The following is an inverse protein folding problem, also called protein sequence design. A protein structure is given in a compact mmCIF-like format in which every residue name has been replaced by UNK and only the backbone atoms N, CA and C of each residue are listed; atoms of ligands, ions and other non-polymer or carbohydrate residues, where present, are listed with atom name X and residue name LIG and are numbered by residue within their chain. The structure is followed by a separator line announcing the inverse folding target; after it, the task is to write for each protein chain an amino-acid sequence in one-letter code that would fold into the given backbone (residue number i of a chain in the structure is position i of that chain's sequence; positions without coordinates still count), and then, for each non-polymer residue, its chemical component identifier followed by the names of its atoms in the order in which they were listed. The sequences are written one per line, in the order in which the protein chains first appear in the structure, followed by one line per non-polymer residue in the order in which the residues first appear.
data_IF_710295314987
#
_entry.id   IF_710295314987
#
_cell.length_a   1.000
_cell.length_b   1.000
_cell.length_c   1.000
_cell.angle_alpha   90.00
_cell.angle_beta   90.00
_cell.angle_gamma   90.00
#
_symmetry.space_group_name_H-M   'P 1'
#
loop_
_entity.id
_entity.type
_entity.pdbx_description
1 polymer ?
#
# COMPACT_ATOMS: atom_id res chain seq x y z
N UNK A 1 -1.93 14.97 -1.93
CA UNK A 1 -1.30 14.87 -0.93
C UNK A 1 -1.09 13.09 -0.20
N UNK A 2 0.39 13.24 0.09
CA UNK A 2 0.53 11.61 0.27
C UNK A 2 1.50 11.60 2.15
N UNK A 3 0.87 10.55 2.41
CA UNK A 3 1.86 10.40 3.80
C UNK A 3 2.90 9.50 3.85
N UNK A 4 3.82 9.40 4.55
CA UNK A 4 4.81 8.36 4.05
C UNK A 4 4.31 7.45 5.91
N UNK A 5 4.16 5.95 5.84
CA UNK A 5 3.72 5.08 6.74
C UNK A 5 4.16 3.67 6.82
N UNK A 6 4.28 2.84 8.02
CA UNK A 6 4.55 2.12 8.32
C UNK A 6 4.09 0.93 8.68
N UNK A 7 4.22 -0.61 7.57
CA UNK A 7 3.38 -1.42 8.04
C UNK A 7 4.66 -2.33 8.19
N UNK A 8 5.07 -2.85 9.67
CA UNK A 8 5.82 -3.90 10.04
C UNK A 8 6.47 -2.85 9.94
N UNK A 9 7.88 -3.61 9.28
CA UNK A 9 9.70 -3.04 9.09
C UNK A 9 9.77 -2.59 7.80
N UNK A 10 8.47 -2.35 6.90
CA UNK A 10 8.46 -1.51 5.61
C UNK A 10 7.64 -0.64 5.26
N UNK A 11 8.40 0.65 4.69
CA UNK A 11 7.65 2.29 4.45
C UNK A 11 7.37 2.10 3.20
N UNK A 12 5.98 2.81 3.26
CA UNK A 12 4.68 2.34 1.96
C UNK A 12 4.44 4.64 1.92
N UNK A 13 4.11 4.48 0.77
CA UNK A 13 3.45 5.83 0.54
C UNK A 13 1.87 5.65 0.56
N UNK A 14 1.03 6.27 1.51
CA UNK A 14 -0.25 6.59 0.84
C UNK A 14 -0.85 8.03 0.73
N UNK A 15 -1.39 7.90 -0.87
CA UNK A 15 -2.38 9.31 -0.81
C UNK A 15 -3.24 9.67 0.12
N UNK A 16 -3.76 10.85 0.02
CA UNK A 16 -5.05 11.25 1.28
C UNK A 16 -5.91 11.83 0.65
N UNK A 17 -6.86 10.90 0.58
CA UNK A 17 -8.00 11.38 -0.40
C UNK A 17 -9.56 11.51 0.40
N UNK A 18 -10.69 12.19 0.39
CA UNK A 18 -11.69 12.14 1.10
C UNK A 18 -12.27 12.61 0.13
N UNK A 19 -12.29 12.72 -1.27
CA UNK A 19 -13.15 11.88 -2.06
C UNK A 19 -13.25 9.98 -2.14
N UNK A 20 -12.22 9.37 -1.68
CA UNK A 20 -12.17 7.79 -1.54
C UNK A 20 -13.08 7.33 -0.13
N UNK A 21 -14.29 6.39 -0.69
CA UNK A 21 -14.96 5.77 0.37
C UNK A 21 -14.16 4.81 1.19
N UNK A 22 -13.03 4.73 0.32
CA UNK A 22 -12.69 2.78 1.30
C UNK A 22 -10.83 3.21 1.37
N UNK A 23 -10.35 2.69 1.91
CA UNK A 23 -8.84 2.78 1.64
C UNK A 23 -8.42 1.61 0.24
N UNK A 24 -7.24 2.01 -0.41
CA UNK A 24 -7.23 0.90 -1.45
C UNK A 24 -5.11 0.89 -1.29
N UNK A 25 -4.91 -0.48 -1.49
CA UNK A 25 -3.42 -0.43 -1.79
C UNK A 25 -3.18 -1.34 -3.04
N UNK A 26 -2.65 -1.14 -3.88
CA UNK A 26 -1.65 -1.50 -5.15
C UNK A 26 -1.39 -2.92 -4.70
N UNK A 27 -1.62 -3.88 -5.62
CA UNK A 27 -1.29 -5.37 -5.95
C UNK A 27 0.20 -5.49 -5.65
N UNK A 28 0.72 -4.42 -6.53
CA UNK A 28 2.46 -4.46 -6.45
C UNK A 28 3.42 -4.25 -4.86
N UNK A 29 1.96 -3.11 -4.06
CA UNK A 29 2.47 -3.02 -2.51
C UNK A 29 2.51 -3.99 -1.70
N UNK A 30 1.39 -5.18 -2.05
CA UNK A 30 0.70 -6.09 -1.39
C UNK A 30 1.78 -7.16 -1.64
N UNK A 31 2.22 -7.42 -3.00
CA UNK A 31 3.05 -8.60 -3.27
C UNK A 31 4.42 -7.97 -2.41
N UNK A 32 5.16 -7.41 -2.18
CA UNK A 32 5.97 -6.58 -1.57
C UNK A 32 6.27 -6.80 -0.14
N UNK A 33 4.61 -6.72 0.13
CA UNK A 33 4.78 -7.09 1.97
C UNK A 33 4.32 -8.67 1.57
N UNK A 34 3.76 -9.09 1.15
CA UNK A 34 3.77 -10.60 1.58
C UNK A 34 5.10 -11.38 1.04
N UNK A 35 6.38 -10.64 0.33
CA UNK A 35 7.49 -11.24 0.30
C UNK A 35 8.11 -11.16 1.59
N UNK A 36 8.14 -9.59 1.85
CA UNK A 36 9.03 -9.63 3.07
C UNK A 36 8.26 -10.18 4.41
N UNK A 37 6.91 -10.35 4.56
CA UNK A 37 6.88 -11.24 5.39
C UNK A 37 6.85 -12.78 5.19
N UNK A 38 7.17 -13.33 4.66
CA UNK A 38 7.40 -14.78 3.68
C UNK A 38 6.06 -15.72 3.62
N UNK A 39 5.06 -14.71 3.19
CA UNK A 39 4.14 -15.37 1.83
C UNK A 39 2.43 -15.46 2.80
N UNK A 40 2.79 -16.12 4.31
CA UNK A 40 1.88 -16.01 5.31
C UNK A 40 1.04 -15.17 5.81
N UNK A 41 2.17 -14.25 6.29
CA UNK A 41 1.40 -13.01 7.59
C UNK A 41 -0.24 -12.34 6.82
N UNK A 42 -0.43 -12.32 5.68
CA UNK A 42 -1.51 -11.22 4.97
C UNK A 42 -2.14 -12.22 4.36
N UNK A 43 -3.12 -12.93 4.54
CA UNK A 43 -4.27 -13.26 3.88
C UNK A 43 -5.12 -11.91 3.11
N UNK A 44 -5.57 -12.30 1.88
CA UNK A 44 -6.57 -11.91 0.95
C UNK A 44 -8.13 -12.63 1.63
N UNK A 45 -8.67 -11.44 2.06
CA UNK A 45 -10.18 -12.02 2.01
C UNK A 45 -11.18 -11.93 1.33
N UNK A 46 -12.27 -12.45 0.75
CA UNK A 46 -13.26 -12.35 -0.31
C UNK A 46 -14.06 -10.62 -0.04
N UNK A 47 -14.60 -9.96 -1.33
CA UNK A 47 -14.90 -8.80 -1.16
C UNK A 47 -16.03 -8.74 -2.31
N UNK A 48 -17.19 -8.30 -1.64
CA UNK A 48 -18.34 -8.43 -2.73
C UNK A 48 -18.56 -6.65 -3.09
N UNK A 49 -17.89 -5.86 -2.70
CA UNK A 49 -17.78 -4.52 -3.26
C UNK A 49 -17.32 -4.20 -4.54
N UNK A 50 -18.29 -3.80 -5.64
CA UNK A 50 -18.17 -3.27 -6.75
C UNK A 50 -17.29 -1.85 -6.67
N UNK A 51 -16.61 -1.72 -6.23
CA UNK A 51 -15.90 0.09 -6.42
C UNK A 51 -15.30 0.08 -7.59
N UNK A 52 -15.79 1.82 -7.89
CA UNK A 52 -15.57 2.79 -9.03
C UNK A 52 -14.24 3.41 -8.50
N UNK A 53 -13.58 3.61 -10.02
CA UNK A 53 -13.01 4.91 -9.92
C UNK A 53 -13.41 5.94 -10.29
N UNK A 54 -12.23 6.95 -10.22
CA UNK A 54 -12.53 8.02 -10.44
C UNK A 54 -13.16 8.43 -11.97
N UNK A 55 -12.53 7.58 -12.77
CA UNK A 55 -13.10 7.84 -14.46
C UNK A 55 -14.28 6.92 -14.83
N UNK A 56 -14.68 6.71 -13.67
CA UNK A 56 -16.44 5.87 -13.85
C UNK A 56 -15.62 4.02 -14.15
N UNK A 57 -14.46 3.52 -14.59
CA UNK A 57 -14.06 2.08 -14.81
C UNK A 57 -14.02 1.71 -13.28
N UNK A 58 -14.69 0.58 -13.26
CA UNK A 58 -14.71 -0.61 -12.64
C UNK A 58 -12.92 -0.71 -11.68
N UNK A 59 -12.82 -0.38 -10.17
CA UNK A 59 -11.51 -1.33 -10.05
C UNK A 59 -11.57 -2.82 -9.76
N UNK A 60 -10.24 -3.10 -10.50
CA UNK A 60 -9.91 -4.90 -10.61
C UNK A 60 -10.14 -5.28 -8.65
N UNK A 61 -10.36 -5.19 -7.94
CA UNK A 61 -10.56 -5.86 -6.41
C UNK A 61 -9.90 -7.25 -6.23
N UNK A 62 -8.49 -7.89 -5.79
CA UNK A 62 -8.20 -8.93 -5.90
C UNK A 62 -8.91 -9.24 -4.65
N UNK A 63 -9.08 -8.84 -3.49
CA UNK A 63 -9.54 -8.96 -1.95
C UNK A 63 -9.46 -7.88 -1.43
N UNK A 64 -9.34 -8.45 -0.16
CA UNK A 64 -9.48 -6.86 1.30
C UNK A 64 -8.38 -7.95 2.33
N UNK A 65 -7.36 -7.01 2.43
CA UNK A 65 -6.20 -7.07 3.28
C UNK A 65 -6.24 -6.46 4.54
N UNK A 66 -6.30 -7.14 5.68
CA UNK A 66 -6.16 -5.93 7.02
C UNK A 66 -5.14 -5.77 7.73
N UNK A 67 -4.40 -4.35 7.82
CA UNK A 67 -3.00 -4.30 7.70
C UNK A 67 -2.60 -3.33 9.43
N UNK A 68 -1.82 -3.55 10.09
CA UNK A 68 -1.14 -2.57 11.25
C UNK A 68 -0.39 -1.47 10.30
N UNK A 69 -0.89 -0.47 10.27
CA UNK A 69 -0.12 0.56 9.64
C UNK A 69 -0.17 1.76 10.56
N UNK A 70 1.12 2.33 10.82
CA UNK A 70 1.33 3.78 11.83
C UNK A 70 2.11 4.90 10.65
N UNK A 71 1.93 5.97 11.07
CA UNK A 71 2.53 7.34 10.48
C UNK A 71 3.95 7.33 10.32
N UNK A 72 4.47 7.14 11.99
CA UNK A 72 5.53 6.98 12.09
C UNK A 72 6.18 5.91 13.71
N UNK A 73 7.49 6.26 13.70
CA UNK A 73 7.98 5.63 15.32
C UNK A 73 7.10 6.64 16.23
N UNK A 74 6.30 5.98 17.39
CA UNK A 74 5.68 6.67 18.43
C UNK A 74 4.06 7.18 17.90
N UNK A 75 3.61 6.29 16.72
CA UNK A 75 2.57 6.80 16.71
C UNK A 75 1.46 5.31 17.26
N UNK A 76 0.25 5.52 17.59
CA UNK A 76 -0.56 4.30 17.52
C UNK A 76 -0.31 3.31 16.48
N UNK A 77 -0.73 2.56 16.25
CA UNK A 77 -1.10 1.43 15.51
C UNK A 77 -2.59 1.05 14.95
N UNK A 78 -2.68 2.13 13.88
CA UNK A 78 -3.92 1.59 12.88
C UNK A 78 -4.28 0.09 12.38
N UNK A 79 -5.08 -0.62 12.55
CA UNK A 79 -6.00 -1.52 11.68
C UNK A 79 -6.21 -1.30 10.65
N UNK A 80 -6.05 -0.85 9.77
CA UNK A 80 -6.52 -0.78 8.94
C UNK A 80 -7.35 -1.53 7.47
N UNK A 81 -8.42 -1.90 7.32
CA UNK A 81 -8.54 -2.73 6.04
C UNK A 81 -8.57 -1.87 4.71
N UNK A 82 -7.67 -2.64 3.61
CA UNK A 82 -7.88 -2.22 2.34
C UNK A 82 -7.74 -2.77 1.47
N UNK A 83 -8.45 -2.73 0.37
CA UNK A 83 -8.50 -3.48 -0.94
C UNK A 83 -7.82 -3.01 -1.64
N UNK A 84 -7.07 -4.41 -2.22
CA UNK A 84 -6.07 -4.40 -3.14
C UNK A 84 -6.84 -4.69 -4.63
N UNK A 85 -6.43 -3.83 -4.65
CA UNK A 85 -6.25 -3.75 -6.88
C UNK A 85 -5.28 -3.37 -7.43
N UNK A 86 -5.17 -4.45 -8.45
CA UNK A 86 -4.59 -4.38 -9.96
C UNK A 86 -4.35 -3.45 -10.77
N UNK A 87 -4.92 -2.61 -10.64
CA UNK A 87 -5.32 -1.79 -11.84
C UNK A 87 -5.23 -0.33 -11.28
N UNK A 88 -4.47 0.09 -10.33
CA UNK A 88 -4.07 1.14 -9.30
C UNK A 88 -2.90 2.22 -9.70
N UNK A 89 -3.22 2.92 -10.44
CA UNK A 89 -2.37 3.59 -11.46
C UNK A 89 -1.55 5.39 -10.41
N UNK A 90 -1.78 5.38 -9.41
CA UNK A 90 -1.55 6.22 -9.06
C UNK A 90 -0.22 6.74 -8.23
N UNK A 91 0.50 7.20 -8.07
CA UNK A 91 2.38 7.46 -7.85
C UNK A 91 2.53 7.34 -5.98
N UNK A 92 1.69 6.21 -5.73
CA UNK A 92 2.04 6.04 -4.19
C UNK A 92 1.69 4.53 -4.12
N UNK A 93 1.97 3.94 -3.01
CA UNK A 93 1.77 2.69 -2.56
C UNK A 93 -0.01 2.33 -2.55
N UNK A 94 -0.27 3.29 -2.02
CA UNK A 94 -2.05 3.46 -2.13
C UNK A 94 -2.48 4.68 -1.32
N UNK A 95 -4.29 4.28 -1.17
CA UNK A 95 -4.82 5.82 -0.42
C UNK A 95 -5.58 5.24 0.53
N UNK A 96 -5.18 6.60 1.38
CA UNK A 96 -5.92 6.63 2.46
C UNK A 96 -7.33 7.03 2.45
N UNK A 97 -9.07 6.77 2.37
CA UNK A 97 -9.89 7.47 2.23
C UNK A 97 -10.73 7.58 3.40
N UNK A 98 -11.72 8.57 3.21
CA UNK A 98 -12.95 9.56 3.79
C UNK A 98 -12.69 8.48 5.43
N UNK A 99 -13.03 7.27 5.38
CA UNK A 99 -13.72 6.18 6.74
C UNK A 99 -12.32 6.31 7.71
N UNK A 100 -11.75 5.94 6.88
CA UNK A 100 -10.11 5.81 7.95
C UNK A 100 -9.61 7.02 8.50
N UNK A 101 -9.66 8.11 7.67
CA UNK A 101 -9.20 8.93 7.72
C UNK A 101 -10.41 10.44 9.08
N UNK A 102 -11.53 10.18 8.88
CA UNK A 102 -12.76 10.13 10.31
C UNK A 102 -12.79 9.27 11.36
N UNK A 103 -12.42 8.13 11.34
CA UNK A 103 -12.21 7.04 12.26
C UNK A 103 -11.09 7.29 13.26
N UNK A 104 -10.30 7.77 12.91
CA UNK A 104 -8.95 8.28 13.02
C UNK A 104 -8.59 9.51 13.35
N UNK A 105 -9.91 10.32 13.47
CA UNK A 105 -9.93 11.92 13.34
C UNK A 105 -8.76 12.44 13.26
N UNK A 106 -8.24 12.46 11.80
CA UNK A 106 -7.10 13.02 11.51
C UNK A 106 -7.32 14.22 10.28
N UNK A 107 -6.97 15.46 10.89
CA UNK A 107 -7.14 16.47 10.74
C UNK A 107 -5.93 17.08 9.51
N UNK A 108 -6.80 17.59 8.04
CA UNK A 108 -5.66 17.81 6.94
C UNK A 108 -5.68 19.07 6.45
N UNK A 109 -4.42 20.01 6.82
CA UNK A 109 -3.70 20.62 6.77
C UNK A 109 -3.17 21.35 5.17
N UNK A 110 -4.26 21.95 4.21
CA UNK A 110 -3.65 21.62 2.72
C UNK A 110 -2.57 23.18 2.53
N UNK A 111 -2.71 24.00 3.02
CA UNK A 111 -1.76 25.31 3.30
C UNK A 111 -0.23 25.57 3.95
N UNK A 112 -0.16 24.04 4.42
CA UNK A 112 1.14 23.92 5.25
C UNK A 112 1.35 22.56 4.61
N UNK A 113 0.59 21.68 3.64
CA UNK A 113 1.12 20.65 3.52
C UNK A 113 1.13 19.65 4.32
N UNK A 114 0.61 19.53 5.40
CA UNK A 114 0.51 18.25 7.05
C UNK A 114 -1.23 18.17 6.99
N UNK A 115 -0.54 16.89 8.20
CA UNK A 115 -2.08 16.44 8.73
C UNK A 115 -1.51 16.02 9.94
N UNK A 116 -2.26 16.59 10.79
CA UNK A 116 -2.03 16.13 12.43
C UNK A 116 -3.47 14.73 12.56
N UNK A 117 -2.60 14.09 13.38
CA UNK A 117 -2.89 12.50 13.85
C UNK A 117 -2.36 12.91 15.69
N UNK A 118 -3.82 12.38 16.48
CA UNK A 118 -3.31 12.38 17.40
C UNK A 118 -2.56 13.22 18.08
N UNK A 119 -2.66 15.04 17.76
CA UNK A 119 -1.91 16.53 17.98
C UNK A 119 -0.73 16.27 17.61
N UNK A 120 -0.19 15.41 16.66
CA UNK A 120 1.12 15.72 16.48
C UNK A 120 0.78 15.96 14.76
N UNK A 121 1.70 16.68 14.02
CA UNK A 121 2.01 16.60 12.70
C UNK A 121 2.73 16.32 12.15
N UNK A 122 2.24 15.45 10.72
CA UNK A 122 3.40 14.59 9.71
C UNK A 122 2.96 15.89 8.56
N UNK A 123 4.42 15.82 8.11
CA UNK A 123 4.16 16.56 6.59
C UNK A 123 4.42 15.74 5.82
N UNK A 124 3.40 16.20 4.56
CA UNK A 124 3.05 15.35 3.53
C UNK A 124 4.56 15.25 2.96
N UNK A 125 4.45 14.21 1.90
CA UNK A 125 5.94 13.60 0.86
C UNK A 125 5.64 14.14 0.02
N UNK A 126 6.39 15.74 -0.72
CA UNK A 126 6.70 16.08 -1.53
C UNK A 126 6.63 15.25 -3.07
N UNK A 127 7.51 14.29 -2.79
CA UNK A 127 7.77 13.06 -3.86
C UNK A 127 7.76 11.66 -2.71
N UNK A 128 6.02 11.17 -3.63
CA UNK A 128 5.89 9.73 -2.88
C UNK A 128 6.99 8.89 -3.46
N UNK A 129 7.21 7.67 -2.49
CA UNK A 129 8.62 6.88 -2.66
C UNK A 129 7.29 5.49 -3.14
N UNK A 130 7.45 4.76 -3.78
CA UNK A 130 6.97 3.51 -3.80
C UNK A 130 7.96 2.64 -3.20
N UNK A 131 6.99 1.50 -2.18
CA UNK A 131 7.68 0.19 -1.52
C UNK A 131 8.57 -0.35 -2.78
N UNK A 132 7.83 -0.34 -4.04
CA UNK A 132 9.30 -1.06 -5.18
C UNK A 132 10.59 -0.27 -5.36
N UNK A 133 10.18 0.84 -5.50
CA UNK A 133 11.75 1.64 -5.04
C UNK A 133 12.75 1.67 -3.94
N UNK A 134 12.48 1.04 -3.09
CA UNK A 134 13.34 0.82 -1.87
C UNK A 134 13.77 -0.68 -1.84
N UNK A 135 12.96 -1.25 -2.45
CA UNK A 135 13.23 -2.81 -2.99
C UNK A 135 14.54 -2.79 -4.64
N UNK A 136 15.75 -2.57 -3.78
CA UNK A 136 16.54 -2.04 -4.57
C UNK A 136 17.11 -4.51 -4.94
N UNK A 137 15.92 -4.88 -5.53
CA UNK A 137 15.93 -6.00 -6.02
C UNK A 137 16.27 -5.93 -7.68
N UNK A 138 16.97 -4.75 -8.32
CA UNK A 138 17.46 -5.20 -9.46
C UNK A 138 18.49 -6.00 -9.62
N UNK A 139 18.63 -6.92 -8.34
CA UNK A 139 19.94 -7.94 -9.21
C UNK A 139 19.35 -8.50 -10.01
N UNK A 140 20.11 -8.07 -11.53
CA UNK A 140 20.01 -9.26 -12.52
C UNK A 140 20.22 -10.39 -11.86
N UNK A 141 19.51 -11.29 -11.92
CA UNK A 141 19.57 -13.01 -11.83
C UNK A 141 20.40 -13.12 -12.98
N UNK A 142 21.66 -13.33 -12.63
CA UNK A 142 23.32 -13.72 -13.97
C UNK A 142 21.99 -15.35 -14.00
N UNK A 143 21.17 -15.75 -14.74
CA UNK A 143 20.84 -16.95 -15.19
C UNK A 143 21.95 -18.12 -15.14
N UNK A 144 23.65 -18.19 -15.65
CA UNK A 144 24.11 -18.87 -15.46
C UNK A 144 24.62 -19.67 -14.19
N UNK A 145 24.23 -19.39 -12.83
CA UNK A 145 24.88 -19.66 -11.69
C UNK A 145 23.50 -20.30 -10.72
N UNK A 146 22.43 -20.84 -11.12
CA UNK A 146 21.52 -21.51 -10.40
C UNK A 146 22.00 -23.06 -10.29
N UNK A 147 21.73 -24.03 -9.60
CA UNK A 147 21.65 -25.18 -9.01
C UNK A 147 20.57 -26.02 -9.96
N UNK A 148 20.90 -26.85 -10.49
CA UNK A 148 19.86 -27.36 -11.46
C UNK A 148 18.43 -27.61 -10.89
N UNK A 149 18.74 -27.82 -9.29
CA UNK A 149 17.15 -28.18 -8.66
C UNK A 149 15.90 -27.28 -8.77
N UNK A 150 16.32 -26.15 -9.01
CA UNK A 150 15.25 -24.99 -9.19
C UNK A 150 14.73 -24.48 -10.15
N UNK A 151 14.90 -25.50 -11.12
CA UNK A 151 14.27 -25.02 -12.61
C UNK A 151 12.56 -25.64 -13.19
N UNK A 152 11.85 -26.24 -11.94
CA UNK A 152 10.86 -26.11 -12.36
C UNK A 152 9.64 -25.08 -11.67
N UNK A 153 10.17 -24.08 -10.94
CA UNK A 153 9.41 -23.46 -10.70
C UNK A 153 8.66 -21.60 -10.98
N UNK A 154 9.62 -21.58 -12.55
CA UNK A 154 9.34 -20.50 -13.44
C UNK A 154 8.03 -20.52 -13.94
N UNK A 155 7.31 -19.13 -13.91
CA UNK A 155 6.04 -19.73 -14.64
C UNK A 155 6.45 -19.50 -16.00
N UNK A 156 5.98 -20.69 -17.14
CA UNK A 156 6.57 -19.99 -18.53
C UNK A 156 5.61 -19.18 -18.84
N UNK A 157 6.11 -17.74 -19.50
CA UNK A 157 5.49 -17.26 -20.72
C UNK A 157 4.82 -17.41 -21.80
N UNK A 158 4.18 -17.40 -22.01
CA UNK A 158 3.35 -17.69 -23.81
C UNK A 158 3.86 -16.07 -24.01
#
# INVERSE_FOLDING_TARGET
MALSTKMGRLKASFAVDTGAAVNVLSEKAYLALKRASRGSQWPLRPNDLNLMGVTSEPLNILGIVRLPISLVKGTSIMRLDLYVASNFSLPTDGLLGLKSLKSNRMVIHPDINMIKFQGKGFQAMNQPMRLTSECGLNRKVNLGTLPAKLRPYLPFRM
#
